data_IF_924422996177
#
_entry.id   IF_924422996177
#
_cell.length_a   1.000
_cell.length_b   1.000
_cell.length_c   1.000
_cell.angle_alpha   90.00
_cell.angle_beta   90.00
_cell.angle_gamma   90.00
#
_symmetry.space_group_name_H-M   'P 1'
#
loop_
_entity.id
_entity.type
_entity.pdbx_description
1 polymer ?
#
# COMPACT_ATOMS: atom_id res chain seq x y z
N UNK A 1 -6.29 11.71 5.21
CA UNK A 1 -4.43 11.84 4.66
C UNK A 1 -4.13 10.53 3.48
N UNK A 2 -3.48 11.10 2.55
CA UNK A 2 -3.70 10.41 1.37
C UNK A 2 -2.74 9.69 1.17
N UNK A 3 -2.91 8.56 0.68
CA UNK A 3 -1.84 7.26 0.44
C UNK A 3 -0.99 7.82 -0.42
N UNK A 4 0.38 7.13 0.38
CA UNK A 4 1.51 7.51 -0.78
C UNK A 4 1.31 5.61 -1.63
N UNK A 5 1.84 6.17 -2.58
CA UNK A 5 2.49 5.00 -3.77
C UNK A 5 3.97 4.06 -2.86
N UNK A 6 3.93 2.99 -2.98
CA UNK A 6 5.15 2.62 -2.21
C UNK A 6 6.33 2.54 -3.36
N UNK A 7 6.15 3.09 -4.19
CA UNK A 7 7.66 3.39 -5.08
C UNK A 7 8.26 4.55 -4.52
N UNK A 8 7.64 5.67 -3.42
CA UNK A 8 8.18 7.15 -3.29
C UNK A 8 8.53 6.70 -1.84
N UNK A 9 8.57 5.49 -1.07
CA UNK A 9 9.35 5.02 0.08
C UNK A 9 10.28 5.30 0.28
N UNK A 10 11.40 6.06 0.74
CA UNK A 10 12.58 6.35 1.08
C UNK A 10 13.43 5.04 1.91
N UNK A 11 14.65 5.23 1.20
CA UNK A 11 15.58 3.34 2.20
C UNK A 11 15.12 3.63 4.08
N UNK A 12 15.35 4.54 4.52
CA UNK A 12 14.62 4.36 5.71
C UNK A 12 13.52 4.01 5.81
N UNK A 13 12.69 4.10 5.18
CA UNK A 13 11.60 3.84 5.34
C UNK A 13 11.25 2.33 5.11
N UNK A 14 11.90 1.31 4.61
CA UNK A 14 11.61 0.17 4.18
C UNK A 14 12.54 -0.20 5.18
N UNK A 15 11.89 -0.48 6.19
CA UNK A 15 11.78 -1.40 7.63
C UNK A 15 10.56 -1.78 7.81
N UNK A 16 10.48 -3.28 9.11
CA UNK A 16 9.17 -3.46 8.84
C UNK A 16 8.28 -2.66 9.94
N UNK A 17 8.74 -1.81 10.80
CA UNK A 17 7.86 -1.30 11.38
C UNK A 17 6.91 0.08 10.75
N UNK A 18 7.39 0.75 9.63
CA UNK A 18 6.95 1.44 8.69
C UNK A 18 6.27 0.72 7.69
N UNK A 19 6.89 -0.19 7.05
CA UNK A 19 5.85 -0.91 6.25
C UNK A 19 5.05 -1.49 6.87
N UNK A 20 4.63 -1.98 7.84
CA UNK A 20 3.21 -2.52 8.73
C UNK A 20 2.52 -1.14 8.97
N UNK A 21 2.99 -0.12 9.50
CA UNK A 21 2.18 1.30 9.61
C UNK A 21 1.22 1.23 8.32
N UNK A 22 1.87 1.70 7.43
CA UNK A 22 1.30 1.67 5.67
C UNK A 22 0.61 0.93 5.12
N UNK A 23 1.10 -0.85 5.68
CA UNK A 23 -0.44 -1.35 5.43
C UNK A 23 -1.55 -1.26 6.06
N UNK A 24 -1.12 -0.96 7.27
CA UNK A 24 -2.35 -0.51 8.40
C UNK A 24 -3.22 1.19 7.40
N UNK A 25 -2.84 2.09 7.06
CA UNK A 25 -2.81 2.54 6.48
C UNK A 25 -4.00 2.33 5.35
N UNK A 26 -3.47 1.37 4.87
CA UNK A 26 -3.97 1.41 3.15
C UNK A 26 -5.61 0.17 3.44
N UNK A 27 -5.25 -0.67 4.43
CA UNK A 27 -6.04 -0.89 4.72
C UNK A 27 -7.34 -0.58 5.39
N UNK A 28 -7.23 0.23 5.96
CA UNK A 28 -8.10 1.54 6.81
C UNK A 28 -8.49 2.35 5.84
N UNK A 29 -8.03 3.04 4.70
CA UNK A 29 -8.70 3.42 3.56
C UNK A 29 -9.43 2.53 2.76
N UNK A 30 -9.35 1.24 2.20
CA UNK A 30 -9.59 0.10 1.65
C UNK A 30 -11.26 0.25 2.37
N UNK A 31 -11.02 0.19 3.41
CA UNK A 31 -12.35 -0.06 4.54
C UNK A 31 -13.05 1.23 4.33
N UNK A 32 -13.02 1.70 4.09
CA UNK A 32 -13.05 3.86 4.11
C UNK A 32 -14.12 3.70 2.97
N UNK A 33 -13.30 3.08 1.76
CA UNK A 33 -13.62 2.95 0.19
C UNK A 33 -15.06 2.24 -0.23
N UNK A 34 -14.77 1.15 0.67
CA UNK A 34 -15.56 -0.14 0.78
C UNK A 34 -17.25 0.66 1.40
N UNK A 35 -16.78 0.93 2.44
CA UNK A 35 -18.42 2.17 2.84
C UNK A 35 -18.55 3.09 2.43
N UNK A 36 -17.78 3.73 1.76
CA UNK A 36 -18.23 4.64 0.28
C UNK A 36 -18.33 4.33 -0.89
N UNK A 37 -19.18 2.93 -1.03
CA UNK A 37 -19.78 1.97 -1.80
C UNK A 37 -19.00 1.91 -3.39
N UNK A 38 -17.79 2.31 -3.30
CA UNK A 38 -16.59 1.58 -4.56
C UNK A 38 -17.43 0.23 -4.49
N UNK A 39 -16.95 -0.02 -6.20
CA UNK A 39 -17.32 -1.21 -6.26
C UNK A 39 -15.90 -2.31 -5.74
N UNK A 40 -16.51 -3.34 -5.25
CA UNK A 40 -15.09 -4.03 -4.33
C UNK A 40 -13.94 -4.91 -5.80
N UNK A 41 -14.85 -4.73 -6.75
CA UNK A 41 -13.66 -5.04 -7.90
C UNK A 41 -12.49 -3.92 -8.01
N UNK A 42 -12.84 -2.74 -8.05
CA UNK A 42 -11.76 -1.47 -7.94
C UNK A 42 -11.44 -1.86 -6.46
N UNK A 43 -11.21 -1.96 -5.50
CA UNK A 43 -10.57 -2.44 -4.34
C UNK A 43 -9.39 -3.80 -4.36
N UNK A 44 -10.12 -4.99 -4.86
CA UNK A 44 -9.71 -5.49 -5.24
C UNK A 44 -8.13 -5.79 -6.13
N UNK A 45 -8.41 -5.12 -6.94
CA UNK A 45 -7.71 -4.41 -8.16
C UNK A 45 -6.35 -3.65 -7.73
N UNK A 46 -7.34 -2.47 -6.84
CA UNK A 46 -6.65 -1.50 -6.07
C UNK A 46 -5.27 -2.20 -4.93
N UNK A 47 -5.66 -3.50 -4.10
CA UNK A 47 -4.64 -4.16 -3.46
C UNK A 47 -3.62 -4.98 -4.13
N UNK A 48 -3.71 -5.69 -5.14
CA UNK A 48 -2.85 -5.92 -6.74
C UNK A 48 -1.59 -5.20 -6.77
N UNK A 49 -2.27 -4.33 -7.39
CA UNK A 49 -1.47 -3.57 -7.89
C UNK A 49 -0.32 -2.45 -6.84
N UNK A 50 -0.80 -2.59 -5.54
CA UNK A 50 -0.10 -1.86 -4.27
C UNK A 50 0.82 -2.58 -3.71
N UNK A 51 0.06 -3.47 -3.91
CA UNK A 51 1.07 -5.32 -3.41
C UNK A 51 2.30 -5.22 -4.22
N UNK A 52 1.88 -5.51 -5.31
CA UNK A 52 2.85 -5.22 -6.97
C UNK A 52 3.91 -3.77 -6.84
N UNK A 53 3.74 -3.03 -6.19
CA UNK A 53 4.84 -1.51 -6.36
C UNK A 53 5.56 -1.95 -5.22
N UNK A 54 4.73 -2.50 -4.04
CA UNK A 54 5.54 -2.51 -2.66
C UNK A 54 6.55 -3.66 -2.85
N UNK A 55 6.63 -5.21 -3.75
CA UNK A 55 7.47 -6.28 -3.77
C UNK A 55 8.36 -5.41 -4.75
N UNK A 56 8.13 -4.45 -5.81
CA UNK A 56 9.39 -3.92 -6.73
C UNK A 56 10.03 -2.91 -5.84
N UNK A 57 9.50 -2.15 -4.98
CA UNK A 57 10.14 -1.40 -4.16
C UNK A 57 11.31 -2.05 -3.30
N UNK A 58 10.97 -3.13 -2.70
CA UNK A 58 11.47 -4.02 -2.22
C UNK A 58 12.39 -4.74 -2.14
N UNK A 59 12.11 -5.00 -3.76
CA UNK A 59 13.10 -6.02 -4.60
C UNK A 59 14.33 -4.98 -4.57
N UNK A 60 13.65 -3.37 -5.54
CA UNK A 60 14.91 -2.82 -5.45
C UNK A 60 15.85 -2.09 -4.32
N UNK A 61 15.59 -2.73 -3.08
CA UNK A 61 16.16 -2.00 -1.77
C UNK A 61 17.28 -3.18 -1.32
N UNK A 62 16.52 -4.39 -1.33
CA UNK A 62 16.86 -5.91 -0.91
C UNK A 62 17.79 -6.61 -2.05
N UNK A 63 17.40 -6.62 -3.42
CA UNK A 63 17.49 -7.96 -4.12
C UNK A 63 18.98 -7.20 -4.97
#
# INVERSE_FOLDING_TARGET
MTLQSPLSFSDEQINIGELKRELEKFSSNQNQEFLNHHPVTSLVLARAEYMDLLLNRLWQHFG
#
